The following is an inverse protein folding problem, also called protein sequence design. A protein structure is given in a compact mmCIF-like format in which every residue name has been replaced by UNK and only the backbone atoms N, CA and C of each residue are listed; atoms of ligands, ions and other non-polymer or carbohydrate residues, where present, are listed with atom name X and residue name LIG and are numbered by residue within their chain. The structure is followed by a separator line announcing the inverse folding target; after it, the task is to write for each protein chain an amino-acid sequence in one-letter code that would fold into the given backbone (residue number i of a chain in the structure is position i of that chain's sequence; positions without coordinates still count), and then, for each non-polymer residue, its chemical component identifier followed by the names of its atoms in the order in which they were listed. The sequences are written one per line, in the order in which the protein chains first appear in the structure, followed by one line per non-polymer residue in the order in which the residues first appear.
data_IF_151950993815
#
_entry.id   IF_151950993815
#
_cell.length_a   1.000
_cell.length_b   1.000
_cell.length_c   1.000
_cell.angle_alpha   90.00
_cell.angle_beta   90.00
_cell.angle_gamma   90.00
#
_symmetry.space_group_name_H-M   'P 1'
#
loop_
_entity.id
_entity.type
_entity.pdbx_description
1 polymer ?
#
# COMPACT_ATOMS: atom_id res chain seq x y z
N UNK A 1 -3.27 68.76 18.86
CA UNK A 1 -5.04 68.98 18.56
C UNK A 1 -5.19 67.84 17.51
N UNK A 2 -5.47 66.60 17.96
CA UNK A 2 -5.83 65.38 17.12
C UNK A 2 -6.95 65.15 16.37
N UNK A 3 -7.17 65.64 14.98
CA UNK A 3 -7.97 65.57 13.99
C UNK A 3 -8.98 64.37 13.77
N UNK A 4 -10.60 64.87 13.84
CA UNK A 4 -11.39 63.29 14.35
C UNK A 4 -11.06 62.85 12.61
N UNK A 5 -10.69 61.44 12.90
CA UNK A 5 -11.27 60.79 11.74
C UNK A 5 -12.30 60.75 10.59
N UNK A 6 -12.74 60.91 9.54
CA UNK A 6 -13.96 60.94 9.44
C UNK A 6 -14.41 59.45 9.02
N UNK A 7 -16.46 59.81 9.37
CA UNK A 7 -16.65 58.71 9.32
C UNK A 7 -16.29 57.59 8.25
N UNK A 8 -16.37 56.54 8.23
CA UNK A 8 -16.07 55.39 6.54
C UNK A 8 -17.33 55.11 6.38
N UNK A 9 -17.74 56.02 5.09
CA UNK A 9 -19.45 55.71 4.07
C UNK A 9 -19.16 54.26 4.42
N UNK A 10 -20.87 53.79 4.81
CA UNK A 10 -20.69 52.25 4.56
C UNK A 10 -21.16 52.04 2.91
N UNK A 11 -20.63 50.75 2.45
CA UNK A 11 -20.73 50.32 1.50
C UNK A 11 -22.26 50.21 1.22
N UNK A 12 -22.98 50.85 -0.10
CA UNK A 12 -24.28 50.57 -0.20
C UNK A 12 -24.22 49.21 -0.85
N UNK A 13 -25.44 48.53 -0.10
CA UNK A 13 -25.33 47.14 -0.29
C UNK A 13 -26.22 46.90 -2.19
N UNK A 14 -25.25 46.88 -3.15
CA UNK A 14 -25.80 46.41 -4.19
C UNK A 14 -26.58 45.36 -4.60
N UNK A 15 -27.80 45.40 -4.99
CA UNK A 15 -28.61 44.16 -5.59
C UNK A 15 -28.25 43.75 -7.30
N UNK A 16 -28.62 42.35 -7.05
CA UNK A 16 -29.09 42.12 -8.48
C UNK A 16 -30.32 42.13 -8.66
N UNK A 17 -30.66 43.08 -10.01
CA UNK A 17 -31.76 42.21 -11.13
C UNK A 17 -31.92 41.92 -11.72
N UNK A 18 -32.89 40.92 -12.24
CA UNK A 18 -33.04 40.73 -13.58
C UNK A 18 -32.01 40.86 -14.69
N UNK A 19 -32.15 41.95 -14.89
CA UNK A 19 -30.96 42.74 -16.19
C UNK A 19 -29.78 42.09 -15.57
N UNK A 20 -29.07 42.37 -14.69
CA UNK A 20 -27.99 42.06 -13.64
C UNK A 20 -27.54 40.97 -14.11
N UNK A 21 -28.48 39.92 -13.49
CA UNK A 21 -28.61 38.63 -13.54
C UNK A 21 -28.39 37.96 -15.45
N UNK A 22 -28.98 38.54 -16.25
CA UNK A 22 -28.76 38.37 -17.48
C UNK A 22 -27.29 39.27 -17.86
N UNK A 23 -27.33 40.01 -17.59
CA UNK A 23 -25.67 40.60 -18.26
C UNK A 23 -24.47 39.30 -17.08
N UNK A 24 -24.81 39.34 -16.24
CA UNK A 24 -23.55 38.52 -15.76
C UNK A 24 -23.52 36.84 -16.31
N UNK A 25 -24.57 36.46 -16.44
CA UNK A 25 -24.74 35.06 -17.39
C UNK A 25 -23.80 35.25 -18.89
N UNK A 26 -24.49 36.37 -19.61
CA UNK A 26 -24.14 36.17 -21.08
C UNK A 26 -22.59 37.02 -20.69
N UNK A 27 -21.80 37.38 -19.94
CA UNK A 27 -20.55 37.92 -19.22
C UNK A 27 -19.42 36.38 -19.10
N UNK A 28 -20.08 35.46 -18.21
CA UNK A 28 -19.50 34.14 -17.73
C UNK A 28 -19.29 33.31 -19.00
N UNK A 29 -20.22 33.48 -19.84
CA UNK A 29 -20.39 32.90 -21.45
C UNK A 29 -19.36 33.45 -21.91
N UNK A 30 -19.07 34.19 -22.48
CA UNK A 30 -18.00 35.07 -23.03
C UNK A 30 -16.70 35.05 -22.46
N UNK A 31 -16.09 34.81 -21.19
CA UNK A 31 -14.82 34.49 -20.55
C UNK A 31 -14.66 33.03 -20.38
N UNK A 32 -15.65 32.32 -20.01
CA UNK A 32 -15.75 31.14 -19.88
C UNK A 32 -14.74 30.91 -18.05
N UNK A 33 -15.21 31.40 -17.29
CA UNK A 33 -14.58 31.15 -15.92
C UNK A 33 -13.96 30.28 -15.27
N UNK A 34 -14.94 29.28 -15.71
CA UNK A 34 -14.88 27.67 -15.29
C UNK A 34 -13.45 26.64 -16.06
N UNK A 35 -13.10 27.02 -17.08
CA UNK A 35 -12.29 25.81 -17.60
C UNK A 35 -10.87 26.62 -17.66
N UNK A 36 -10.85 28.12 -17.46
CA UNK A 36 -9.22 28.45 -17.52
C UNK A 36 -8.42 27.87 -16.48
N UNK A 37 -7.37 27.97 -16.79
CA UNK A 37 -5.67 27.56 -16.63
C UNK A 37 -5.78 27.79 -15.02
N UNK A 38 -5.38 26.50 -14.27
CA UNK A 38 -4.64 26.78 -12.61
C UNK A 38 -4.50 27.58 -12.40
N UNK A 39 -4.73 28.84 -11.26
CA UNK A 39 -4.22 29.65 -10.50
C UNK A 39 -4.83 31.14 -11.44
N UNK A 40 -5.58 30.94 -12.24
CA UNK A 40 -6.19 32.19 -13.18
C UNK A 40 -7.68 32.29 -13.27
N UNK A 41 -8.41 31.44 -12.34
CA UNK A 41 -9.97 31.48 -12.06
C UNK A 41 -10.30 32.85 -11.57
N UNK A 42 -9.67 33.59 -10.31
CA UNK A 42 -9.82 34.78 -9.47
C UNK A 42 -9.78 35.57 -10.55
N UNK A 43 -8.85 35.91 -11.53
CA UNK A 43 -8.40 37.07 -12.54
C UNK A 43 -9.70 36.64 -13.71
N UNK A 44 -10.07 35.57 -14.36
CA UNK A 44 -11.36 35.47 -14.78
C UNK A 44 -12.63 35.85 -14.49
N UNK A 45 -12.48 35.33 -13.32
CA UNK A 45 -14.29 36.02 -12.33
C UNK A 45 -13.69 37.65 -11.89
N UNK A 46 -12.36 38.39 -12.17
CA UNK A 46 -12.61 39.53 -12.00
C UNK A 46 -13.18 40.41 -12.83
N UNK A 47 -12.64 39.70 -14.54
CA UNK A 47 -12.81 40.26 -15.72
C UNK A 47 -14.15 40.30 -16.04
N UNK A 48 -14.93 39.04 -15.55
CA UNK A 48 -16.20 39.44 -15.31
C UNK A 48 -16.97 40.00 -14.43
N UNK A 49 -16.79 40.12 -13.70
CA UNK A 49 -17.06 41.45 -12.61
C UNK A 49 -17.02 42.65 -13.23
N UNK A 50 -15.26 43.05 -13.93
CA UNK A 50 -15.55 44.29 -14.35
C UNK A 50 -16.24 45.04 -15.31
N UNK A 51 -16.29 43.76 -16.72
CA UNK A 51 -17.92 44.11 -17.46
C UNK A 51 -19.21 44.51 -16.72
N UNK A 52 -19.40 44.26 -15.82
CA UNK A 52 -20.72 44.54 -15.21
C UNK A 52 -21.22 46.16 -14.68
N UNK A 53 -21.91 46.36 -15.14
CA UNK A 53 -21.95 47.88 -15.09
C UNK A 53 -22.30 47.80 -13.25
N UNK A 54 -22.58 46.75 -12.49
CA UNK A 54 -22.84 46.58 -10.98
C UNK A 54 -21.71 46.66 -10.66
N UNK A 55 -21.05 47.39 -9.25
CA UNK A 55 -20.38 47.73 -8.33
C UNK A 55 -20.08 46.19 -7.59
N UNK A 56 -19.43 45.10 -8.21
CA UNK A 56 -19.52 44.21 -7.45
C UNK A 56 -18.19 43.31 -7.65
N UNK A 57 -17.59 42.22 -6.83
CA UNK A 57 -16.43 41.61 -7.19
C UNK A 57 -16.52 40.44 -7.84
N UNK A 58 -15.58 39.89 -7.98
CA UNK A 58 -15.32 38.82 -8.70
C UNK A 58 -16.18 37.86 -7.79
N UNK A 59 -16.10 37.28 -6.29
CA UNK A 59 -16.51 36.45 -5.57
C UNK A 59 -17.88 36.51 -5.70
N UNK A 60 -18.19 37.57 -5.59
CA UNK A 60 -19.71 37.99 -5.57
C UNK A 60 -20.68 37.44 -7.26
N UNK A 61 -19.70 38.27 -8.13
CA UNK A 61 -20.61 37.32 -9.28
C UNK A 61 -20.41 35.80 -9.05
N UNK A 62 -19.11 35.30 -9.00
CA UNK A 62 -19.50 33.84 -8.53
C UNK A 62 -20.57 33.08 -7.68
N UNK A 63 -20.45 34.17 -6.26
CA UNK A 63 -21.22 33.49 -5.51
C UNK A 63 -23.15 33.34 -6.13
N UNK A 64 -23.20 34.56 -6.98
CA UNK A 64 -24.48 34.78 -7.79
C UNK A 64 -24.62 33.89 -8.90
N UNK A 65 -23.87 33.47 -9.48
CA UNK A 65 -23.90 32.56 -10.59
C UNK A 65 -24.54 31.47 -10.25
N UNK A 66 -23.46 30.78 -9.06
CA UNK A 66 -23.84 29.42 -8.08
C UNK A 66 -25.06 29.06 -7.91
N UNK A 67 -25.83 30.82 -7.51
CA UNK A 67 -27.12 30.34 -6.32
C UNK A 67 -28.16 30.76 -7.77
N UNK A 68 -27.82 30.95 -9.03
CA UNK A 68 -28.51 30.98 -9.76
C UNK A 68 -28.69 29.64 -10.34
N UNK A 69 -27.52 29.14 -10.73
CA UNK A 69 -27.17 27.70 -11.14
C UNK A 69 -28.41 26.80 -10.28
N UNK A 70 -28.01 26.86 -9.05
CA UNK A 70 -28.77 26.21 -8.07
C UNK A 70 -30.02 26.06 -7.71
N UNK A 71 -30.96 27.49 -8.56
CA UNK A 71 -32.05 27.55 -8.27
C UNK A 71 -33.26 27.26 -9.77
N UNK A 72 -31.72 27.61 -10.96
CA UNK A 72 -32.17 26.71 -11.78
C UNK A 72 -32.49 25.18 -11.84
N UNK A 73 -31.50 24.33 -11.43
CA UNK A 73 -31.42 22.84 -11.39
C UNK A 73 -32.74 22.36 -10.64
N UNK A 74 -33.39 23.17 -9.45
CA UNK A 74 -34.23 22.70 -8.58
C UNK A 74 -35.93 23.25 -9.07
N UNK A 75 -35.59 24.16 -10.08
CA UNK A 75 -36.74 24.32 -10.92
C UNK A 75 -36.56 23.36 -11.92
N UNK A 76 -35.77 22.84 -12.75
CA UNK A 76 -35.71 21.72 -13.56
C UNK A 76 -36.06 20.37 -13.06
N UNK A 77 -35.93 20.04 -12.06
CA UNK A 77 -36.08 19.06 -11.06
C UNK A 77 -37.59 18.85 -10.63
N UNK A 78 -37.81 20.10 -10.06
CA UNK A 78 -39.52 20.05 -10.17
C UNK A 78 -39.94 20.15 -11.04
N UNK A 79 -40.22 20.58 -12.41
CA UNK A 79 -40.78 21.02 -13.81
C UNK A 79 -40.98 19.15 -14.15
N UNK A 80 -39.72 17.99 -14.32
CA UNK A 80 -39.65 16.95 -13.99
C UNK A 80 -40.34 15.95 -13.58
N UNK A 81 -40.66 16.43 -11.96
CA UNK A 81 -41.41 15.75 -11.14
C UNK A 81 -42.81 15.64 -11.65
N UNK A 82 -43.23 17.05 -12.06
CA UNK A 82 -44.68 17.65 -12.15
C UNK A 82 -45.17 16.85 -13.25
N UNK A 83 -44.59 16.36 -14.17
CA UNK A 83 -45.41 15.39 -15.15
C UNK A 83 -45.81 16.48 -16.08
N UNK A 84 -45.14 17.04 -17.09
CA UNK A 84 -45.13 17.82 -18.48
C UNK A 84 -46.07 19.05 -18.21
N UNK A 85 -46.23 19.78 -17.56
CA UNK A 85 -46.40 21.13 -17.28
C UNK A 85 -45.48 22.26 -17.84
N UNK A 86 -45.72 22.59 -19.39
CA UNK A 86 -45.03 23.54 -20.06
C UNK A 86 -44.89 24.54 -19.07
N UNK A 87 -43.88 24.81 -18.95
CA UNK A 87 -42.91 26.27 -17.95
C UNK A 87 -43.01 26.91 -19.19
N UNK A 88 -43.09 28.37 -18.93
CA UNK A 88 -42.55 29.65 -20.06
C UNK A 88 -41.04 29.46 -20.05
N UNK A 89 -40.92 28.59 -21.21
CA UNK A 89 -38.88 28.72 -21.20
C UNK A 89 -38.72 30.71 -21.73
N UNK A 90 -37.76 31.06 -20.96
CA UNK A 90 -37.22 32.81 -21.31
C UNK A 90 -36.00 32.07 -21.89
N UNK A 91 -35.58 33.33 -22.12
CA UNK A 91 -34.01 33.73 -22.58
C UNK A 91 -33.01 33.66 -21.60
N UNK A 92 -33.47 33.18 -20.23
CA UNK A 92 -32.35 33.50 -18.83
C UNK A 92 -32.72 31.61 -19.33
N UNK A 93 -33.32 31.04 -19.38
CA UNK A 93 -33.11 29.92 -18.81
C UNK A 93 -32.28 29.24 -20.03
N UNK A 94 -31.86 29.68 -21.23
CA UNK A 94 -31.34 29.35 -21.90
C UNK A 94 -29.89 29.52 -21.69
N UNK A 95 -29.77 30.83 -20.97
CA UNK A 95 -28.45 31.27 -20.77
C UNK A 95 -28.13 30.49 -19.61
N UNK A 96 -28.85 30.44 -18.61
CA UNK A 96 -28.71 29.39 -17.45
C UNK A 96 -28.16 28.01 -18.35
N UNK A 97 -29.10 27.23 -18.76
CA UNK A 97 -28.61 26.08 -19.49
C UNK A 97 -27.08 26.06 -19.94
N UNK A 98 -26.66 26.75 -20.90
CA UNK A 98 -25.52 27.13 -21.48
C UNK A 98 -24.52 26.99 -20.43
N UNK A 99 -24.89 28.12 -19.46
CA UNK A 99 -23.67 28.00 -18.41
C UNK A 99 -23.66 26.73 -17.31
N UNK A 100 -24.74 26.10 -17.15
CA UNK A 100 -24.69 25.08 -16.63
C UNK A 100 -24.08 23.52 -17.09
N UNK A 101 -23.71 23.91 -18.70
CA UNK A 101 -23.08 23.26 -19.41
C UNK A 101 -21.64 23.57 -19.21
N UNK A 102 -21.19 24.34 -19.37
CA UNK A 102 -20.06 25.02 -19.59
C UNK A 102 -19.06 24.36 -17.87
N UNK A 103 -20.03 24.58 -16.81
CA UNK A 103 -19.87 24.43 -15.56
C UNK A 103 -20.01 23.25 -15.48
N UNK A 104 -20.57 21.99 -15.88
CA UNK A 104 -20.52 20.23 -15.92
C UNK A 104 -18.90 20.08 -16.78
N UNK A 105 -18.98 20.19 -17.78
CA UNK A 105 -17.53 20.31 -18.88
C UNK A 105 -16.56 20.22 -18.21
N UNK A 106 -16.81 21.72 -17.34
CA UNK A 106 -15.23 21.89 -16.97
C UNK A 106 -15.24 21.09 -15.39
N UNK A 107 -16.01 20.38 -14.72
CA UNK A 107 -15.98 19.54 -13.58
C UNK A 107 -15.72 17.86 -14.18
N UNK A 108 -15.84 17.41 -15.11
CA UNK A 108 -15.88 16.72 -16.35
C UNK A 108 -14.15 16.61 -16.44
N UNK A 109 -13.99 17.35 -17.20
CA UNK A 109 -12.78 17.54 -17.28
C UNK A 109 -11.35 17.60 -16.08
N UNK A 110 -11.85 18.01 -15.37
CA UNK A 110 -11.18 17.83 -13.67
C UNK A 110 -11.24 16.68 -13.19
N UNK A 111 -12.29 15.59 -13.50
CA UNK A 111 -12.76 14.44 -12.56
C UNK A 111 -11.42 13.65 -14.14
N UNK A 112 -12.14 13.94 -15.10
CA UNK A 112 -10.95 12.74 -16.09
C UNK A 112 -9.45 13.06 -16.01
N UNK A 113 -9.19 14.04 -15.52
CA UNK A 113 -7.91 14.56 -15.13
C UNK A 113 -7.59 14.04 -13.84
N UNK A 114 -8.11 13.62 -12.96
CA UNK A 114 -7.85 13.11 -11.89
C UNK A 114 -8.01 11.72 -12.01
N UNK A 115 -8.69 10.81 -12.56
CA UNK A 115 -8.68 9.43 -12.72
C UNK A 115 -7.54 9.47 -13.32
N UNK A 116 -6.82 9.91 -14.79
CA UNK A 116 -5.68 9.33 -15.37
C UNK A 116 -4.59 9.60 -14.40
N UNK A 117 -4.61 10.94 -13.31
CA UNK A 117 -3.55 10.59 -12.61
C UNK A 117 -3.94 9.53 -11.52
N UNK A 118 -4.67 8.89 -10.77
CA UNK A 118 -4.97 7.61 -10.12
C UNK A 118 -5.00 6.88 -10.71
N UNK A 119 -5.00 6.59 -11.93
CA UNK A 119 -4.61 5.01 -12.78
C UNK A 119 -3.28 5.05 -13.07
N UNK A 120 -2.62 5.85 -13.60
CA UNK A 120 -0.78 6.37 -13.55
C UNK A 120 -0.25 5.62 -12.45
N UNK A 121 -0.62 6.02 -11.02
CA UNK A 121 -0.63 5.57 -9.74
C UNK A 121 -0.43 4.12 -9.56
N UNK A 122 -1.69 3.69 -9.97
CA UNK A 122 -1.88 2.27 -9.41
C UNK A 122 -1.05 1.47 -10.69
N UNK A 123 -0.83 1.99 -11.60
CA UNK A 123 0.13 1.39 -12.72
C UNK A 123 1.54 1.30 -11.91
N UNK A 124 2.37 2.55 -11.79
CA UNK A 124 3.52 2.55 -11.14
C UNK A 124 3.50 1.76 -9.88
N UNK A 125 2.39 1.70 -8.62
CA UNK A 125 1.87 0.49 -7.64
C UNK A 125 2.11 -0.53 -8.37
N UNK A 126 1.72 -1.02 -9.30
CA UNK A 126 1.77 -2.68 -9.49
C UNK A 126 3.40 -2.78 -10.34
N UNK A 127 3.53 -1.71 -11.15
CA UNK A 127 5.06 -1.99 -11.53
C UNK A 127 6.04 -2.42 -10.09
N UNK A 128 6.43 -1.76 -9.30
CA UNK A 128 6.77 -1.84 -7.76
C UNK A 128 6.58 -2.91 -7.10
N UNK A 129 5.36 -3.07 -7.26
CA UNK A 129 4.95 -4.44 -6.91
C UNK A 129 5.59 -5.92 -7.26
N UNK A 130 5.45 -5.92 -8.77
CA UNK A 130 6.16 -7.05 -9.67
C UNK A 130 7.73 -6.47 -9.62
N UNK A 131 8.45 -5.95 -9.24
CA UNK A 131 9.66 -5.40 -9.21
C UNK A 131 10.03 -6.28 -7.68
N UNK A 132 9.20 -5.97 -6.74
CA UNK A 132 9.49 -6.45 -5.28
C UNK A 132 9.63 -7.69 -5.54
N UNK A 133 8.63 -8.33 -6.04
CA UNK A 133 7.94 -9.98 -6.42
C UNK A 133 9.40 -10.96 -6.66
N UNK A 134 9.77 -10.01 -8.00
CA UNK A 134 10.81 -10.42 -9.05
C UNK A 134 12.21 -11.00 -8.19
N UNK A 135 12.44 -9.65 -7.22
CA UNK A 135 14.00 -9.38 -6.86
C UNK A 135 13.69 -10.20 -5.27
N UNK A 136 12.39 -11.10 -4.89
CA UNK A 136 11.84 -11.98 -3.38
C UNK A 136 12.00 -13.29 -4.47
N UNK A 137 11.76 -13.38 -5.77
CA UNK A 137 12.12 -14.85 -6.53
C UNK A 137 13.44 -14.69 -6.26
N UNK A 138 14.05 -13.97 -6.62
CA UNK A 138 15.64 -14.42 -6.94
C UNK A 138 16.29 -14.62 -6.00
N UNK A 139 16.10 -13.78 -4.72
CA UNK A 139 16.67 -13.99 -3.07
C UNK A 139 16.38 -15.66 -2.89
N UNK A 140 15.74 -16.44 -3.80
CA UNK A 140 15.05 -17.78 -3.46
C UNK A 140 16.04 -19.16 -4.45
N UNK A 141 17.11 -18.71 -4.84
CA UNK A 141 17.43 -19.81 -5.56
C UNK A 141 19.17 -19.51 -4.56
N UNK A 142 19.07 -20.84 -3.81
CA UNK A 142 19.89 -21.69 -3.55
C UNK A 142 21.20 -21.75 -4.30
N UNK A 143 22.50 -20.54 -3.97
CA UNK A 143 23.62 -20.63 -5.12
C UNK A 143 24.71 -21.82 -5.12
N UNK A 144 25.23 -22.24 -6.08
CA UNK A 144 25.96 -23.66 -5.63
C UNK A 144 27.09 -23.78 -4.72
N UNK A 145 27.24 -22.75 -3.97
CA UNK A 145 28.17 -22.54 -2.52
C UNK A 145 26.66 -23.14 -1.50
N UNK A 146 25.82 -22.65 -0.96
CA UNK A 146 24.71 -23.38 -0.18
C UNK A 146 24.32 -24.59 -0.20
N UNK A 147 24.68 -25.08 -1.51
CA UNK A 147 24.45 -26.74 -1.74
C UNK A 147 25.36 -27.37 -1.82
N UNK A 148 26.65 -26.57 -2.18
CA UNK A 148 28.22 -27.55 -1.74
C UNK A 148 27.86 -28.03 0.00
N UNK A 149 27.92 -26.47 0.85
CA UNK A 149 27.90 -26.62 2.19
C UNK A 149 27.15 -27.37 2.99
N UNK A 150 25.95 -28.02 2.37
CA UNK A 150 25.20 -28.71 2.49
C UNK A 150 25.80 -30.38 2.29
N UNK A 151 26.09 -30.73 1.37
CA UNK A 151 26.79 -31.50 1.15
C UNK A 151 27.93 -32.19 1.74
N UNK A 152 28.56 -31.41 2.27
CA UNK A 152 29.76 -31.05 3.08
C UNK A 152 29.70 -31.75 4.31
N UNK A 153 28.28 -30.83 4.98
CA UNK A 153 28.09 -31.25 6.58
C UNK A 153 27.33 -32.98 6.37
N UNK A 154 26.73 -33.58 4.95
CA UNK A 154 26.29 -34.42 4.87
C UNK A 154 27.25 -35.70 5.35
N UNK A 155 28.49 -35.37 3.89
CA UNK A 155 29.59 -36.07 4.63
C UNK A 155 30.77 -36.44 5.47
N UNK A 156 30.57 -35.26 6.68
CA UNK A 156 31.19 -35.36 7.46
C UNK A 156 30.25 -36.06 8.57
N UNK A 157 29.06 -36.10 9.14
CA UNK A 157 28.06 -36.84 9.43
C UNK A 157 28.16 -38.29 9.42
N UNK A 158 28.28 -38.78 8.02
CA UNK A 158 28.02 -39.83 7.55
C UNK A 158 29.81 -40.74 8.09
N UNK A 159 30.69 -40.06 7.92
CA UNK A 159 32.14 -40.15 7.78
C UNK A 159 32.38 -40.32 9.76
N UNK A 160 31.68 -39.17 10.33
CA UNK A 160 31.73 -39.83 11.78
C UNK A 160 30.54 -40.48 12.43
N UNK A 161 29.45 -40.85 11.93
CA UNK A 161 28.77 -42.26 11.99
C UNK A 161 29.49 -43.48 11.70
N UNK A 162 29.90 -43.56 10.93
CA UNK A 162 31.04 -44.62 10.59
C UNK A 162 31.93 -44.63 11.54
N UNK A 163 32.63 -43.74 11.63
CA UNK A 163 33.93 -43.94 12.75
C UNK A 163 33.19 -44.43 13.86
N UNK A 164 32.16 -43.79 14.70
CA UNK A 164 31.34 -44.38 16.29
C UNK A 164 31.43 -45.73 15.85
N UNK A 165 30.70 -46.28 14.83
CA UNK A 165 29.91 -47.78 15.06
C UNK A 165 31.53 -48.57 14.77
N UNK A 166 32.70 -48.16 14.19
CA UNK A 166 33.84 -48.88 14.52
C UNK A 166 34.70 -49.27 15.61
N UNK A 167 34.75 -47.73 15.92
CA UNK A 167 35.01 -47.80 17.69
C UNK A 167 33.76 -48.57 18.60
N UNK A 168 32.41 -48.75 18.12
CA UNK A 168 31.99 -49.70 19.27
C UNK A 168 32.34 -51.13 18.60
N UNK A 169 32.44 -51.47 17.42
CA UNK A 169 32.95 -52.70 17.29
C UNK A 169 34.41 -53.01 17.92
N UNK A 170 35.11 -52.59 17.79
CA UNK A 170 36.50 -52.66 18.52
C UNK A 170 36.22 -52.91 20.28
N UNK A 171 35.72 -51.69 20.90
CA UNK A 171 35.43 -51.89 22.42
C UNK A 171 34.44 -53.34 22.47
N UNK A 172 33.92 -53.70 21.83
CA UNK A 172 33.29 -55.02 22.05
C UNK A 172 34.26 -56.29 21.70
N UNK A 173 34.82 -55.93 20.94
CA UNK A 173 35.68 -56.78 20.61
C UNK A 173 36.78 -57.15 21.81
N UNK A 174 37.56 -56.18 22.62
CA UNK A 174 38.13 -55.44 23.18
C UNK A 174 37.53 -56.18 24.27
N UNK A 175 36.05 -56.55 24.78
CA UNK A 175 35.59 -56.95 25.82
C UNK A 175 35.64 -58.09 25.97
N UNK A 176 35.33 -58.86 24.86
CA UNK A 176 35.02 -60.34 24.48
C UNK A 176 36.54 -60.88 24.71
N UNK A 177 37.52 -60.25 24.34
CA UNK A 177 38.88 -60.90 24.90
C UNK A 177 39.36 -60.58 25.73
N UNK A 178 38.99 -60.06 26.95
CA UNK A 178 39.16 -59.40 28.29
C UNK A 178 38.34 -60.49 29.03
N UNK A 179 37.12 -60.96 28.58
CA UNK A 179 36.35 -62.33 28.88
C UNK A 179 37.23 -63.14 28.98
N UNK A 180 37.46 -64.12 27.63
CA UNK A 180 38.48 -64.92 27.43
C UNK A 180 39.62 -64.79 28.33
N UNK A 181 40.29 -63.69 28.51
CA UNK A 181 41.83 -63.54 29.40
C UNK A 181 41.24 -64.61 30.27
N UNK A 182 40.65 -63.77 30.82
CA UNK A 182 39.61 -63.97 32.36
C UNK A 182 39.22 -65.55 33.02
N UNK A 183 38.94 -66.14 32.24
CA UNK A 183 38.33 -67.15 32.10
C UNK A 183 39.65 -68.19 31.57
N UNK A 184 41.05 -67.86 30.93
CA UNK A 184 41.72 -68.42 30.83
C UNK A 184 42.46 -68.83 31.70
N UNK A 185 42.83 -67.92 32.86
CA UNK A 185 43.55 -67.45 33.88
C UNK A 185 42.60 -68.49 34.82
N UNK A 186 41.60 -67.94 35.25
CA UNK A 186 40.75 -68.89 36.20
C UNK A 186 40.83 -70.39 35.92
N UNK A 187 40.76 -71.34 34.46
CA UNK A 187 41.03 -71.85 34.54
C UNK A 187 42.53 -72.50 34.42
N UNK A 188 43.88 -71.92 34.62
CA UNK A 188 45.09 -72.22 34.77
C UNK A 188 45.09 -72.36 36.65
N UNK A 189 44.55 -71.47 37.32
CA UNK A 189 44.28 -71.18 38.68
C UNK A 189 43.50 -72.86 39.05
N UNK A 190 42.88 -72.68 38.31
CA UNK A 190 41.89 -74.35 39.13
C UNK A 190 42.73 -75.70 38.46
N UNK A 191 43.53 -75.53 37.80
CA UNK A 191 43.97 -76.39 37.16
C UNK A 191 45.54 -76.54 38.23
N UNK A 192 46.17 -75.45 38.59
CA UNK A 192 47.12 -75.58 39.41
C UNK A 192 47.02 -75.80 41.00
N UNK A 193 46.04 -75.22 41.39
CA UNK A 193 44.98 -75.63 42.71
C UNK A 193 45.02 -77.23 42.56
N UNK A 194 44.07 -77.90 41.51
CA UNK A 194 44.05 -79.39 41.49
C UNK A 194 45.28 -80.42 41.66
N UNK A 195 46.25 -80.07 41.13
CA UNK A 195 47.62 -79.83 41.13
C UNK A 195 48.25 -79.99 42.16
N UNK A 196 48.21 -78.73 43.02
CA UNK A 196 48.77 -78.89 44.57
C UNK A 196 47.81 -80.12 45.29
N UNK A 197 46.32 -80.20 45.31
CA UNK A 197 45.84 -81.05 45.97
C UNK A 197 46.16 -82.77 45.51
N UNK A 198 46.64 -82.64 44.22
CA UNK A 198 47.13 -83.97 43.83
C UNK A 198 48.76 -84.17 44.94
N UNK A 199 49.00 -83.46 44.04
CA UNK A 199 50.54 -83.39 45.15
C UNK A 199 50.36 -83.47 46.67
N UNK A 200 49.55 -83.30 47.30
CA UNK A 200 49.47 -83.05 48.81
C UNK A 200 48.65 -84.44 49.14
N UNK A 201 48.23 -85.26 48.07
CA UNK A 201 47.34 -86.43 48.70
C UNK A 201 48.41 -87.23 48.64
N UNK A 202 49.34 -87.39 47.27
CA UNK A 202 50.44 -88.43 47.32
C UNK A 202 51.44 -88.25 48.16
N UNK A 203 51.89 -87.58 48.74
CA UNK A 203 52.71 -87.23 49.99
C UNK A 203 52.20 -87.88 51.42
N UNK A 204 51.16 -88.57 51.18
CA UNK A 204 50.44 -89.28 52.07
C UNK A 204 49.76 -90.17 52.12
N UNK A 205 50.73 -90.98 50.68
CA UNK A 205 50.71 -92.50 50.98
C UNK A 205 51.92 -92.88 51.53
N UNK A 206 52.05 -94.09 52.50
CA UNK A 206 53.06 -94.47 53.44
C UNK A 206 53.17 -95.85 52.14
N UNK A 207 54.65 -95.80 52.16
CA UNK A 207 55.41 -96.67 51.41
C UNK A 207 55.09 -98.17 51.51
#
# INVERSE_FOLDING_TARGET
MESPRPPKKRKTQVRFDDADDDALLKEILAVNPFQVERGSKTAAWATVAAALVLDVDARRCRERSTLLLTEFKAKMAKSAAASGIEEEHTERDDLLANVLELSEDAEALRDEKKQEKEAKQQDNERADAMREEAMNGMGKRKNKYDSFTELMTHVKERDEFSRARDLRKVANEEKRLALERDRLSLEKEERMAFIDVLRAFTSRLPQ
#
